data_IF_285055417696
#
_entry.id   IF_285055417696
#
_cell.length_a   1.000
_cell.length_b   1.000
_cell.length_c   1.000
_cell.angle_alpha   90.00
_cell.angle_beta   90.00
_cell.angle_gamma   90.00
#
_symmetry.space_group_name_H-M   'P 1'
#
loop_
_entity.id
_entity.type
_entity.pdbx_description
1 polymer ?
#
# COMPACT_ATOMS: atom_id res chain seq x y z
N UNK A 1 -13.51 2.34 -30.60
CA UNK A 1 -13.61 1.74 -30.01
C UNK A 1 -12.80 0.86 -29.22
N UNK A 2 -12.38 1.23 -27.92
CA UNK A 2 -11.72 0.79 -26.49
C UNK A 2 -12.22 -0.25 -26.01
N UNK A 3 -11.83 -1.70 -26.61
CA UNK A 3 -12.07 -2.91 -25.71
C UNK A 3 -11.77 -2.48 -24.12
N UNK A 4 -12.94 -2.74 -22.99
CA UNK A 4 -12.70 -2.59 -21.83
C UNK A 4 -11.52 -3.83 -20.86
N UNK A 5 -10.30 -3.33 -20.78
CA UNK A 5 -9.32 -4.33 -20.39
C UNK A 5 -10.11 -5.29 -18.85
N UNK A 6 -10.40 -6.27 -18.45
CA UNK A 6 -10.63 -7.29 -17.39
C UNK A 6 -10.17 -6.31 -16.29
N UNK A 7 -10.79 -5.21 -15.12
CA UNK A 7 -9.68 -5.15 -14.05
C UNK A 7 -9.73 -6.11 -12.91
N UNK A 8 -10.38 -7.28 -13.42
CA UNK A 8 -9.73 -8.32 -12.19
C UNK A 8 -8.81 -8.75 -12.67
N UNK A 9 -7.83 -9.58 -11.23
CA UNK A 9 -7.11 -10.56 -11.20
C UNK A 9 -7.45 -11.58 -11.52
N UNK A 10 -6.28 -12.32 -12.63
CA UNK A 10 -7.14 -13.93 -12.68
C UNK A 10 -6.52 -14.63 -11.67
N UNK A 11 -7.22 -15.82 -11.27
CA UNK A 11 -7.39 -16.91 -10.29
C UNK A 11 -5.68 -17.01 -10.48
N UNK A 12 -4.86 -17.05 -9.29
CA UNK A 12 -3.37 -17.26 -9.84
C UNK A 12 -3.36 -19.16 -9.96
N UNK A 13 -2.10 -19.32 -10.55
CA UNK A 13 -1.96 -20.46 -10.77
C UNK A 13 -0.46 -20.88 -10.38
N UNK A 14 0.44 -20.26 -10.25
CA UNK A 14 1.72 -20.04 -9.24
C UNK A 14 1.61 -19.72 -7.66
N UNK A 15 2.07 -19.91 -7.00
CA UNK A 15 2.32 -20.15 -5.29
C UNK A 15 2.76 -18.82 -4.87
N UNK A 16 3.81 -17.87 -6.19
CA UNK A 16 4.71 -17.00 -6.15
C UNK A 16 3.53 -16.16 -6.85
N UNK A 17 2.81 -15.80 -7.74
CA UNK A 17 1.36 -15.20 -7.88
C UNK A 17 0.50 -14.19 -6.86
N UNK A 18 0.34 -13.22 -7.02
CA UNK A 18 -0.28 -12.10 -6.48
C UNK A 18 -1.72 -13.01 -6.47
N UNK A 19 -2.10 -13.18 -5.02
CA UNK A 19 -3.35 -13.77 -4.63
C UNK A 19 -3.56 -15.05 -4.34
N UNK A 20 -2.21 -15.95 -4.31
CA UNK A 20 -2.20 -16.76 -3.87
C UNK A 20 -2.13 -17.71 -2.57
N UNK A 21 -1.89 -16.55 -1.51
CA UNK A 21 -1.36 -16.19 -0.39
C UNK A 21 -1.91 -15.44 0.15
N UNK A 22 -2.53 -15.78 1.51
CA UNK A 22 -3.60 -13.94 2.22
C UNK A 22 -2.50 -13.28 2.75
N UNK A 23 -2.71 -11.83 2.61
CA UNK A 23 -1.60 -10.65 3.01
C UNK A 23 -1.47 -10.53 4.67
N UNK A 24 -0.54 -10.19 5.35
CA UNK A 24 -0.61 -9.98 7.22
C UNK A 24 -1.71 -9.67 7.41
N UNK A 25 -2.10 -10.20 8.96
CA UNK A 25 -3.33 -9.73 9.29
C UNK A 25 -3.10 -8.56 9.78
N UNK A 26 -4.25 -8.19 9.81
CA UNK A 26 -3.96 -6.28 10.69
C UNK A 26 -3.98 -6.13 12.26
N UNK A 27 -3.31 -5.50 12.39
CA UNK A 27 -2.64 -3.98 11.64
C UNK A 27 -1.25 -4.49 10.87
N UNK A 28 -0.82 -5.84 10.79
CA UNK A 28 0.27 -5.86 10.15
C UNK A 28 0.88 -5.56 9.06
N UNK A 29 -0.21 -5.66 7.86
CA UNK A 29 -0.31 -5.58 6.65
C UNK A 29 -0.02 -3.66 6.18
N UNK A 30 -0.05 -2.81 7.16
CA UNK A 30 0.27 -1.33 7.25
C UNK A 30 1.88 -1.67 6.84
N UNK A 31 2.33 -2.14 7.35
CA UNK A 31 3.99 -1.78 7.27
C UNK A 31 4.67 -2.96 6.67
N UNK A 32 4.11 -3.94 6.78
CA UNK A 32 4.92 -5.23 5.68
C UNK A 32 4.34 -5.16 4.48
N UNK A 33 5.64 -4.78 3.47
CA UNK A 33 6.04 -5.21 1.76
C UNK A 33 5.45 -6.53 1.80
N UNK A 34 4.18 -6.52 1.16
CA UNK A 34 3.23 -7.83 0.27
C UNK A 34 4.45 -8.77 -0.27
N UNK A 35 3.82 -10.33 -0.27
CA UNK A 35 4.79 -11.21 -0.65
C UNK A 35 5.07 -11.29 -2.01
N UNK A 36 4.11 -10.41 -2.69
CA UNK A 36 4.24 -10.74 -4.20
C UNK A 36 4.85 -9.21 -4.74
N UNK A 37 5.73 -8.39 -4.49
CA UNK A 37 6.36 -7.50 -4.42
C UNK A 37 7.66 -7.77 -4.80
N UNK A 38 8.51 -7.99 -5.57
CA UNK A 38 9.38 -8.58 -5.58
C UNK A 38 10.98 -7.48 -6.38
N UNK A 39 11.82 -8.13 -5.70
CA UNK A 39 13.01 -6.95 -6.08
C UNK A 39 13.33 -6.80 -7.94
N UNK A 40 13.13 -7.11 -8.68
CA UNK A 40 12.33 -7.36 -9.97
C UNK A 40 12.06 -6.65 -10.74
N UNK A 41 11.15 -5.90 -10.01
CA UNK A 41 9.92 -5.18 -10.27
C UNK A 41 10.36 -3.54 -9.84
N UNK A 42 9.81 -2.42 -10.82
CA UNK A 42 10.97 -1.20 -10.25
C UNK A 42 9.55 -0.49 -9.68
N UNK A 43 9.67 -0.33 -8.61
CA UNK A 43 8.36 0.72 -7.95
C UNK A 43 8.16 1.74 -8.35
N UNK A 44 7.31 2.77 -8.09
CA UNK A 44 6.91 3.82 -8.20
C UNK A 44 7.71 5.20 -8.25
N UNK A 45 8.41 4.80 -7.37
CA UNK A 45 9.71 6.06 -7.44
C UNK A 45 11.46 5.24 -7.59
N UNK A 46 11.16 4.24 -8.91
CA UNK A 46 12.66 4.05 -9.79
C UNK A 46 13.07 3.00 -8.61
N UNK A 47 13.39 2.10 -7.60
CA UNK A 47 14.15 1.67 -7.02
C UNK A 47 12.93 0.22 -6.91
N UNK A 48 14.14 -1.14 -6.59
CA UNK A 48 12.93 -2.33 -6.40
C UNK A 48 11.25 -2.04 -5.27
N UNK A 49 10.90 -2.48 -5.90
CA UNK A 49 9.46 -2.39 -5.41
C UNK A 49 9.44 -2.43 -3.79
N UNK A 50 10.26 -3.49 -3.33
CA UNK A 50 10.22 -3.72 -1.67
C UNK A 50 10.69 -2.68 -0.60
N UNK A 51 11.49 -2.22 -1.82
CA UNK A 51 12.21 -0.64 -0.94
C UNK A 51 11.27 0.44 -1.52
N UNK A 52 10.83 0.65 -2.27
CA UNK A 52 9.71 1.88 -2.24
C UNK A 52 8.81 1.70 -1.57
N UNK A 53 8.42 0.27 -1.41
CA UNK A 53 6.87 0.58 -0.31
C UNK A 53 7.84 0.90 1.00
N UNK A 54 8.86 0.28 1.55
CA UNK A 54 9.47 0.81 2.44
C UNK A 54 9.81 2.16 3.25
N UNK A 55 10.04 2.98 1.94
CA UNK A 55 10.42 4.11 1.99
C UNK A 55 9.23 4.77 1.87
N UNK A 56 8.00 4.59 0.94
CA UNK A 56 6.74 5.37 1.10
C UNK A 56 6.19 5.02 2.30
N UNK A 57 5.99 3.78 2.96
CA UNK A 57 5.76 3.96 4.20
C UNK A 57 5.95 5.30 5.41
N UNK A 58 7.28 5.31 5.22
CA UNK A 58 7.88 5.76 6.35
C UNK A 58 7.95 7.65 5.81
N UNK A 59 7.87 8.04 4.87
CA UNK A 59 7.32 9.13 4.33
C UNK A 59 5.66 9.50 4.85
N UNK A 60 5.22 8.62 4.59
CA UNK A 60 3.59 8.56 5.19
C UNK A 60 3.35 8.62 6.30
N UNK A 61 4.14 7.97 7.15
CA UNK A 61 3.89 7.54 8.56
C UNK A 61 4.24 9.36 9.09
N UNK A 62 5.67 9.71 9.07
CA UNK A 62 5.71 11.40 8.99
C UNK A 62 4.43 12.12 8.60
N UNK A 63 4.44 11.95 7.45
CA UNK A 63 3.16 13.49 6.98
C UNK A 63 1.41 13.00 7.81
N UNK A 64 1.11 11.65 7.88
CA UNK A 64 0.20 11.21 8.84
C UNK A 64 0.29 11.97 10.35
N UNK A 65 1.55 11.65 10.76
CA UNK A 65 1.65 12.32 12.11
C UNK A 65 1.89 13.63 12.11
N UNK A 66 2.32 14.42 10.93
CA UNK A 66 2.95 15.68 11.33
C UNK A 66 1.92 16.92 10.48
N UNK A 67 1.02 16.19 9.45
CA UNK A 67 0.51 17.21 8.98
C UNK A 67 -1.10 16.90 9.42
N UNK A 68 -1.26 15.45 9.44
CA UNK A 68 -2.82 15.49 9.37
C UNK A 68 -3.26 15.40 11.25
N UNK A 69 -2.62 14.75 12.10
CA UNK A 69 -2.92 14.00 13.05
C UNK A 69 -2.29 15.75 14.32
N UNK A 70 -1.33 16.19 14.04
CA UNK A 70 -1.08 17.14 14.95
C UNK A 70 -1.06 18.20 13.71
N UNK A 71 -1.80 18.60 13.04
CA UNK A 71 -1.45 19.61 12.10
C UNK A 71 -2.64 20.47 11.43
N UNK A 72 -4.03 19.51 11.58
CA UNK A 72 -5.68 19.85 11.27
C UNK A 72 -6.37 20.26 12.31
N UNK A 73 -5.86 20.35 13.85
CA UNK A 73 -6.60 20.60 14.70
C UNK A 73 -8.45 19.86 14.64
N UNK A 74 -8.14 18.42 14.01
CA UNK A 74 -9.39 17.51 14.40
C UNK A 74 -9.03 17.06 15.51
N UNK A 75 -10.31 16.27 16.23
CA UNK A 75 -10.73 15.59 17.14
C UNK A 75 -10.69 14.03 16.63
N UNK A 76 -9.41 13.47 16.60
CA UNK A 76 -9.34 11.81 16.29
C UNK A 76 -9.68 10.93 16.86
N UNK A 77 -10.05 11.51 18.14
CA UNK A 77 -11.05 10.16 18.59
C UNK A 77 -11.94 9.43 18.65
N UNK A 78 -12.95 10.57 17.50
CA UNK A 78 -13.94 10.25 17.21
C UNK A 78 -14.41 9.39 15.82
N UNK A 79 -12.72 9.68 15.16
CA UNK A 79 -12.52 9.38 13.60
C UNK A 79 -12.21 7.79 13.46
N UNK A 80 -13.12 6.66 13.60
CA UNK A 80 -12.55 5.15 13.03
C UNK A 80 -11.72 4.68 12.18
N UNK A 81 -11.66 5.51 10.92
CA UNK A 81 -10.76 5.22 9.40
C UNK A 81 -10.03 6.22 8.54
N UNK A 82 -9.15 6.08 8.29
CA UNK A 82 -8.46 7.49 7.28
C UNK A 82 -8.21 6.64 6.61
N UNK A 83 -8.61 6.86 4.80
CA UNK A 83 -7.96 6.86 3.69
C UNK A 83 -7.58 7.73 3.18
N UNK A 84 -6.07 7.40 2.67
CA UNK A 84 -5.12 8.71 2.10
C UNK A 84 -5.27 7.78 0.78
N UNK A 85 -6.12 8.85 -0.37
CA UNK A 85 -6.03 8.05 -1.77
C UNK A 85 -4.50 9.04 -2.56
N UNK A 86 -3.40 9.24 -1.79
CA UNK A 86 -2.21 9.72 -2.55
C UNK A 86 -1.50 8.29 -1.85
N UNK A 87 -1.88 7.62 -0.67
CA UNK A 87 -1.05 6.70 -0.47
C UNK A 87 -0.89 5.53 -1.89
N UNK A 88 0.52 5.38 -2.38
CA UNK A 88 0.33 4.72 -3.69
C UNK A 88 0.39 3.60 -3.37
N UNK A 89 0.56 2.54 -2.37
CA UNK A 89 0.37 1.37 -1.54
C UNK A 89 -0.94 1.12 -0.93
N UNK A 90 -1.62 2.02 -0.98
CA UNK A 90 -3.03 1.57 -0.18
C UNK A 90 -2.84 1.98 1.03
N UNK A 91 -1.40 2.43 1.58
CA UNK A 91 -1.43 2.75 3.30
C UNK A 91 -1.40 1.43 4.37
#
# INVERSE_FOLDING_TARGET
>A
YVPLRPCMHRVPVDHIERGSQWPKEWPQRLYTPPYWLNSSQVGIYGKPAPEDFEKDYEHWKRIVKTSYIDGMGIDWSTVRNVMDMRAVYGG
#
